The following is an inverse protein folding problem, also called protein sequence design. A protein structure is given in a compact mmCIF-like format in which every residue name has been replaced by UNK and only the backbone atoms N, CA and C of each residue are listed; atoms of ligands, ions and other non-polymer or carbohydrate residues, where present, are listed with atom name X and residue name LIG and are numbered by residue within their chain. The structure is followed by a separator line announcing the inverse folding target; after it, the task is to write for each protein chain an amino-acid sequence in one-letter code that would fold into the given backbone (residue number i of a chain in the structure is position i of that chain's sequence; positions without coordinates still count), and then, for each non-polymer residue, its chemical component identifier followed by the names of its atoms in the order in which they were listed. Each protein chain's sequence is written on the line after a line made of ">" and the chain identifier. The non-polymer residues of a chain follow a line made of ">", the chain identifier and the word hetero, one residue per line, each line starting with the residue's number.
data_IF_251336189320
#
_entry.id   IF_251336189320
#
_cell.length_a   1.000
_cell.length_b   1.000
_cell.length_c   1.000
_cell.angle_alpha   90.00
_cell.angle_beta   90.00
_cell.angle_gamma   90.00
#
_symmetry.space_group_name_H-M   'P 1'
#
loop_
_entity.id
_entity.type
_entity.pdbx_description
1 polymer ?
#
# COMPACT_ATOMS: atom_id res chain seq x y z
N UNK A 1 -6.88 43.33 -23.72
CA UNK A 1 -7.41 42.03 -23.86
C UNK A 1 -5.69 41.51 -23.67
N UNK A 2 -5.68 40.88 -22.11
CA UNK A 2 -4.38 40.01 -21.55
C UNK A 2 -4.41 39.12 -22.55
N UNK A 3 -3.16 39.14 -23.34
CA UNK A 3 -2.52 37.75 -23.36
C UNK A 3 -2.25 37.07 -22.72
N UNK A 4 -2.83 35.58 -22.15
CA UNK A 4 -2.21 34.36 -21.23
C UNK A 4 -0.21 34.33 -21.68
N UNK A 5 -0.03 34.30 -20.60
CA UNK A 5 1.46 33.90 -20.77
C UNK A 5 1.57 32.12 -20.86
N UNK A 6 2.45 31.62 -21.84
CA UNK A 6 2.15 30.64 -21.91
C UNK A 6 2.59 29.27 -20.85
N UNK A 7 3.22 29.91 -19.47
CA UNK A 7 3.16 29.62 -18.22
C UNK A 7 1.86 29.69 -17.97
N UNK A 8 0.94 30.10 -17.63
CA UNK A 8 -0.48 30.50 -17.30
C UNK A 8 -1.29 28.99 -17.94
N UNK A 9 -0.98 28.74 -18.61
CA UNK A 9 -1.80 27.55 -19.22
C UNK A 9 -1.46 26.67 -18.77
N UNK A 10 -0.15 26.26 -18.72
CA UNK A 10 0.47 25.32 -18.28
C UNK A 10 0.03 24.58 -17.10
N UNK A 11 0.30 25.54 -16.03
CA UNK A 11 -0.63 26.12 -14.61
C UNK A 11 -2.28 25.53 -14.66
N UNK A 12 -2.75 26.08 -15.21
CA UNK A 12 -4.46 25.94 -14.91
C UNK A 12 -4.44 24.64 -15.50
N UNK A 13 -4.06 23.62 -16.62
CA UNK A 13 -3.84 22.73 -16.75
C UNK A 13 -3.62 21.74 -15.81
N UNK A 14 -2.39 22.01 -15.39
CA UNK A 14 -2.10 20.63 -14.14
C UNK A 14 -2.50 20.72 -13.27
N UNK A 15 -3.29 22.03 -12.95
CA UNK A 15 -3.59 22.16 -11.19
C UNK A 15 -5.43 21.32 -11.82
N UNK A 16 -5.80 21.46 -12.62
CA UNK A 16 -7.22 21.11 -13.04
C UNK A 16 -6.58 19.29 -13.42
N UNK A 17 -5.84 18.79 -13.99
CA UNK A 17 -5.45 17.61 -13.31
C UNK A 17 -4.92 16.92 -12.29
N UNK A 18 -4.72 17.68 -11.16
CA UNK A 18 -4.41 17.73 -10.00
C UNK A 18 -5.48 17.33 -9.08
N UNK A 19 -6.23 18.23 -9.05
CA UNK A 19 -7.49 18.48 -8.57
C UNK A 19 -8.87 17.46 -8.76
N UNK A 20 -9.12 17.20 -10.10
CA UNK A 20 -9.94 15.64 -10.43
C UNK A 20 -8.68 14.40 -10.10
N UNK A 21 -7.80 14.09 -10.22
CA UNK A 21 -6.70 13.30 -9.68
C UNK A 21 -7.39 13.07 -8.30
N UNK A 22 -7.32 13.67 -7.47
CA UNK A 22 -7.21 14.04 -6.40
C UNK A 22 -8.74 13.78 -5.69
N UNK A 23 -9.53 14.00 -6.79
CA UNK A 23 -11.14 13.62 -6.43
C UNK A 23 -11.44 12.19 -6.76
N UNK A 24 -10.90 12.16 -7.89
CA UNK A 24 -10.84 9.92 -8.36
C UNK A 24 -10.34 9.23 -6.65
N UNK A 25 -9.32 9.52 -6.60
CA UNK A 25 -8.33 9.16 -4.97
C UNK A 25 -9.35 9.14 -4.35
N UNK A 26 -10.14 10.47 -3.51
CA UNK A 26 -10.95 10.33 -2.60
C UNK A 26 -11.96 9.65 -2.91
N UNK A 27 -12.74 9.48 -3.68
CA UNK A 27 -13.82 8.49 -3.83
C UNK A 27 -13.66 7.23 -3.76
N UNK A 28 -12.49 6.86 -4.52
CA UNK A 28 -12.09 6.12 -4.67
C UNK A 28 -12.18 5.04 -3.22
N UNK A 29 -11.31 5.90 -2.05
CA UNK A 29 -11.05 5.39 -0.96
C UNK A 29 -12.33 5.83 -0.05
N UNK A 30 -13.25 6.83 -0.14
CA UNK A 30 -14.60 6.56 0.50
C UNK A 30 -15.82 5.72 0.03
N UNK A 31 -16.07 5.44 -1.11
CA UNK A 31 -16.39 4.39 -1.45
C UNK A 31 -16.27 2.88 -1.81
N UNK A 32 -14.64 2.78 -2.24
CA UNK A 32 -14.52 1.50 -2.40
C UNK A 32 -13.66 0.80 -1.19
N UNK A 33 -12.80 1.46 -0.69
CA UNK A 33 -12.15 1.09 0.84
C UNK A 33 -12.78 1.55 2.04
N UNK A 34 -13.72 2.30 1.82
CA UNK A 34 -14.23 2.52 3.16
C UNK A 34 -13.22 3.23 4.17
N UNK A 35 -12.58 4.05 3.99
CA UNK A 35 -11.03 4.30 4.08
C UNK A 35 -11.53 6.01 4.75
N UNK A 36 -12.49 6.27 5.44
CA UNK A 36 -12.37 8.12 5.64
C UNK A 36 -11.06 8.80 6.25
N UNK A 37 -10.42 7.99 6.74
CA UNK A 37 -9.20 8.56 7.26
C UNK A 37 -8.40 9.07 6.34
N UNK A 38 -7.80 8.06 5.25
CA UNK A 38 -6.97 8.52 4.22
C UNK A 38 -7.84 9.89 3.06
N UNK A 39 -9.40 9.05 2.93
CA UNK A 39 -9.97 9.96 2.47
C UNK A 39 -9.81 11.68 3.11
N UNK A 40 -9.76 11.89 3.98
CA UNK A 40 -9.85 13.11 4.89
C UNK A 40 -8.54 13.42 4.40
N UNK A 41 -7.46 13.31 4.34
CA UNK A 41 -6.10 12.97 4.11
C UNK A 41 -5.72 14.01 2.54
N UNK A 42 -6.38 13.44 1.59
CA UNK A 42 -6.69 13.67 0.20
C UNK A 42 -7.39 14.80 0.07
N UNK A 43 -8.19 14.44 0.55
CA UNK A 43 -9.24 16.06 0.76
C UNK A 43 -8.07 17.51 1.37
N UNK A 44 -7.75 17.22 2.15
CA UNK A 44 -6.47 18.42 2.91
C UNK A 44 -5.87 19.04 1.72
N UNK A 45 -5.46 17.79 0.72
CA UNK A 45 -4.39 18.31 -0.44
C UNK A 45 -4.96 19.07 -1.03
N UNK A 46 -6.61 18.48 -1.43
CA UNK A 46 -7.09 19.38 -2.67
C UNK A 46 -7.52 20.65 -2.55
N UNK A 47 -7.91 20.93 -0.99
CA UNK A 47 -8.07 22.13 -0.37
C UNK A 47 -6.68 23.31 -0.13
N UNK A 48 -5.60 22.24 0.59
CA UNK A 48 -4.69 23.29 0.42
C UNK A 48 -4.04 23.40 -1.32
N UNK A 49 -4.17 22.93 -2.16
CA UNK A 49 -3.82 23.53 -3.70
C UNK A 49 -5.03 23.97 -4.13
N UNK A 50 -6.43 23.84 -3.82
CA UNK A 50 -7.31 25.01 -4.28
C UNK A 50 -7.10 26.53 -3.49
N UNK A 51 -7.01 26.70 -2.52
CA UNK A 51 -6.39 27.63 -1.81
C UNK A 51 -4.88 28.69 -2.34
N UNK A 52 -4.12 28.03 -2.84
CA UNK A 52 -2.79 28.30 -3.51
C UNK A 52 -2.98 28.90 -5.11
N UNK A 53 -4.44 28.27 -5.28
CA UNK A 53 -4.49 28.85 -6.94
C UNK A 53 -5.65 29.85 -6.82
N UNK A 54 -6.41 29.97 -5.96
CA UNK A 54 -7.48 30.59 -5.66
C UNK A 54 -7.40 31.80 -5.77
N UNK A 55 -6.32 32.39 -5.67
CA UNK A 55 -6.61 34.18 -5.07
C UNK A 55 -5.80 34.70 -7.05
N UNK A 56 -5.18 33.98 -7.81
CA UNK A 56 -4.73 35.19 -8.75
C UNK A 56 -5.29 34.53 -9.89
N UNK A 57 -5.38 33.01 -10.27
CA UNK A 57 -5.52 32.91 -11.73
C UNK A 57 -6.76 32.89 -12.36
N UNK A 58 -8.49 33.35 -11.78
CA UNK A 58 -9.49 32.73 -12.45
C UNK A 58 -10.02 33.98 -13.04
N UNK A 59 -9.17 35.17 -13.51
CA UNK A 59 -9.54 36.20 -14.45
C UNK A 59 -9.58 35.87 -15.69
N UNK A 60 -9.12 34.22 -16.01
CA UNK A 60 -8.70 34.13 -17.62
C UNK A 60 -9.38 33.23 -18.12
N UNK A 61 -10.62 32.73 -18.39
CA UNK A 61 -10.61 31.61 -19.12
C UNK A 61 -10.83 31.93 -20.36
N UNK A 62 -10.21 30.99 -21.54
CA UNK A 62 -10.20 30.91 -22.85
C UNK A 62 -10.31 29.69 -22.78
N UNK A 63 -11.41 28.80 -23.36
CA UNK A 63 -11.60 27.58 -22.94
C UNK A 63 -11.52 26.81 -24.73
N UNK A 64 -10.39 26.92 -25.08
CA UNK A 64 -10.25 26.65 -26.68
C UNK A 64 -8.76 26.47 -27.51
N UNK A 65 -7.99 25.99 -26.98
CA UNK A 65 -6.99 25.41 -27.33
C UNK A 65 -6.06 24.28 -26.06
N UNK A 66 -6.88 23.22 -25.60
CA UNK A 66 -6.19 21.99 -24.70
C UNK A 66 -5.73 21.24 -26.47
N UNK A 67 -4.38 21.07 -26.43
CA UNK A 67 -3.69 20.19 -27.36
C UNK A 67 -3.08 19.06 -26.83
N UNK A 68 -3.97 18.69 -25.84
CA UNK A 68 -4.15 17.32 -25.31
C UNK A 68 -5.17 16.17 -26.03
N UNK A 69 -6.02 16.46 -27.08
CA UNK A 69 -7.23 15.79 -27.64
C UNK A 69 -7.27 14.49 -28.20
N UNK A 70 -6.39 13.33 -27.27
CA UNK A 70 -6.37 12.24 -27.89
C UNK A 70 -5.24 11.02 -27.14
N UNK A 71 -5.73 11.00 -25.43
CA UNK A 71 -4.77 10.11 -24.67
C UNK A 71 -5.95 8.72 -24.61
N UNK A 72 -5.73 7.38 -25.43
CA UNK A 72 -6.46 6.53 -25.21
C UNK A 72 -5.73 6.06 -23.76
N UNK A 73 -6.29 5.99 -23.14
CA UNK A 73 -5.82 4.87 -22.08
C UNK A 73 -6.48 3.40 -22.45
N UNK A 74 -5.65 2.39 -21.82
CA UNK A 74 -6.42 1.41 -22.39
C UNK A 74 -7.56 0.97 -21.49
N UNK A 75 -8.65 0.08 -21.52
CA UNK A 75 -9.29 -0.23 -20.28
C UNK A 75 -8.65 -0.91 -18.90
N UNK A 76 -9.21 -0.48 -17.96
CA UNK A 76 -8.62 -1.11 -16.07
C UNK A 76 -8.95 -2.35 -16.68
N UNK A 77 -8.27 -3.20 -16.09
CA UNK A 77 -8.57 -4.99 -15.92
C UNK A 77 -8.65 -4.90 -14.21
N UNK A 78 -8.59 -4.17 -13.17
CA UNK A 78 -8.36 -4.30 -11.78
C UNK A 78 -8.86 -2.73 -11.17
N UNK A 79 -10.05 -3.06 -10.18
CA UNK A 79 -10.18 -1.83 -9.67
C UNK A 79 -9.31 -0.43 -9.01
N UNK A 80 -8.09 -1.60 -8.34
CA UNK A 80 -6.57 -0.87 -7.85
C UNK A 80 -6.23 -0.18 -8.92
N UNK A 81 -6.16 -0.44 -10.45
CA UNK A 81 -5.42 -0.16 -11.34
C UNK A 81 -6.10 1.68 -11.54
N UNK A 82 -7.26 2.07 -10.97
CA UNK A 82 -8.01 2.91 -11.18
C UNK A 82 -7.19 3.83 -10.10
N UNK A 83 -6.80 3.69 -8.82
CA UNK A 83 -6.13 4.49 -7.83
C UNK A 83 -4.90 4.51 -8.30
N UNK A 84 -3.71 3.34 -8.44
CA UNK A 84 -2.46 3.78 -8.58
C UNK A 84 -1.88 4.81 -9.81
N UNK A 85 -3.24 4.92 -11.10
CA UNK A 85 -2.98 5.73 -12.03
C UNK A 85 -3.14 7.07 -12.25
N UNK A 86 -4.12 7.44 -11.22
CA UNK A 86 -4.35 8.57 -10.51
C UNK A 86 -3.60 9.32 -9.57
N UNK A 87 -3.00 8.06 -8.53
CA UNK A 87 -1.66 8.77 -7.79
C UNK A 87 -0.56 9.27 -8.69
N UNK A 88 -0.03 7.98 -9.65
CA UNK A 88 0.61 8.78 -10.62
C UNK A 88 0.25 10.22 -11.52
N UNK A 89 -0.17 10.48 -11.65
CA UNK A 89 -0.89 11.84 -12.29
C UNK A 89 -1.10 12.41 -11.51
N UNK A 90 -1.47 12.64 -10.56
CA UNK A 90 -1.24 13.59 -9.00
C UNK A 90 0.10 14.25 -9.32
N UNK A 91 1.33 12.85 -8.82
CA UNK A 91 2.11 13.81 -8.33
C UNK A 91 3.46 14.37 -9.71
N UNK A 92 2.79 13.24 -11.21
CA UNK A 92 3.24 14.42 -12.58
C UNK A 92 2.76 16.05 -12.43
N UNK A 93 1.58 16.28 -12.17
CA UNK A 93 0.85 17.24 -12.21
C UNK A 93 1.41 18.42 -10.91
N UNK A 94 1.58 17.83 -9.62
CA UNK A 94 2.41 18.47 -8.95
C UNK A 94 3.64 18.54 -9.16
N UNK A 95 4.59 18.31 -9.70
CA UNK A 95 5.80 18.51 -10.43
C UNK A 95 5.61 19.24 -11.14
N UNK A 96 5.34 19.36 -12.48
CA UNK A 96 4.57 20.45 -13.44
C UNK A 96 4.48 21.58 -12.45
N UNK A 97 3.56 21.67 -11.89
CA UNK A 97 3.03 23.12 -10.94
C UNK A 97 4.58 23.67 -10.30
N UNK A 98 5.13 22.41 -9.37
CA UNK A 98 6.18 23.23 -8.58
C UNK A 98 7.27 23.74 -9.42
N UNK A 99 7.90 22.84 -10.32
CA UNK A 99 8.82 23.76 -11.50
C UNK A 99 8.60 24.71 -12.42
N UNK A 100 7.23 25.09 -12.74
CA UNK A 100 6.67 26.23 -13.26
C UNK A 100 6.85 27.25 -12.41
N UNK A 101 6.30 26.93 -10.82
CA UNK A 101 6.06 28.08 -9.94
C UNK A 101 7.27 28.50 -9.56
N UNK A 102 8.80 27.41 -9.92
CA UNK A 102 10.27 28.04 -9.79
C UNK A 102 10.05 29.07 -10.48
N UNK A 103 9.76 29.29 -11.41
CA UNK A 103 10.02 30.26 -12.36
C UNK A 103 9.45 31.83 -11.99
N UNK A 104 7.99 31.61 -11.81
CA UNK A 104 6.83 32.38 -11.46
C UNK A 104 7.06 33.15 -10.06
N UNK A 105 7.14 32.12 -8.62
CA UNK A 105 6.53 32.26 -7.38
C UNK A 105 7.42 31.95 -6.69
N UNK A 106 8.61 31.81 -6.49
CA UNK A 106 9.66 30.80 -5.59
C UNK A 106 8.75 30.64 -4.33
N UNK A 107 8.20 30.98 -3.46
CA UNK A 107 6.91 31.34 -2.35
C UNK A 107 6.17 30.10 -2.51
N UNK A 108 5.76 30.03 -3.54
CA UNK A 108 4.22 29.49 -3.82
C UNK A 108 4.73 27.78 -4.12
N UNK A 109 6.19 28.09 -4.83
CA UNK A 109 6.92 26.79 -5.45
C UNK A 109 7.46 26.26 -4.03
N UNK A 110 7.82 26.34 -3.38
CA UNK A 110 8.55 26.01 -2.17
C UNK A 110 7.37 25.56 -1.29
N UNK A 111 5.78 26.09 -1.16
CA UNK A 111 4.68 25.65 -0.74
C UNK A 111 4.09 24.08 -1.01
N UNK A 112 4.36 24.33 -3.23
CA UNK A 112 3.79 22.88 -3.48
C UNK A 112 5.05 21.94 -3.21
N UNK A 113 6.42 22.11 -2.96
CA UNK A 113 6.93 21.45 -2.63
C UNK A 113 7.12 20.50 -0.96
N UNK A 114 6.52 21.25 -0.30
CA UNK A 114 6.12 20.54 0.73
C UNK A 114 4.55 19.81 0.84
N UNK A 115 3.58 20.17 -0.27
CA UNK A 115 2.42 19.55 -0.15
C UNK A 115 2.69 18.65 -1.10
N UNK A 116 3.96 18.61 -2.08
CA UNK A 116 4.71 16.81 -3.20
C UNK A 116 5.00 15.91 -2.25
N UNK A 117 5.36 16.50 -1.75
CA UNK A 117 6.33 15.51 -0.37
C UNK A 117 5.45 14.87 0.73
N UNK A 118 4.50 15.69 1.02
CA UNK A 118 3.38 15.00 1.90
C UNK A 118 2.35 14.01 0.83
N UNK A 119 2.22 14.49 0.15
CA UNK A 119 1.40 13.48 -1.49
C UNK A 119 2.41 12.05 -1.49
N UNK A 120 3.57 12.11 -1.32
CA UNK A 120 4.39 10.69 -1.54
C UNK A 120 4.37 9.92 -0.60
N UNK A 121 4.15 10.55 0.87
CA UNK A 121 4.10 9.97 2.12
C UNK A 121 2.39 9.16 1.87
N UNK A 122 1.50 9.90 2.14
CA UNK A 122 0.16 9.70 1.49
C UNK A 122 0.05 8.10 0.49
N UNK A 123 0.87 8.60 -0.53
CA UNK A 123 1.02 7.64 -1.57
C UNK A 123 1.61 6.22 -1.06
N UNK A 124 2.30 6.67 -0.58
CA UNK A 124 3.35 5.16 -0.24
C UNK A 124 2.55 4.67 0.85
N UNK A 125 1.78 4.97 1.58
CA UNK A 125 0.59 4.75 2.91
C UNK A 125 -0.19 3.73 1.97
N UNK A 126 -0.78 4.13 1.17
CA UNK A 126 -2.23 3.98 -0.17
C UNK A 126 -1.59 3.03 -0.41
N UNK A 127 -0.64 2.60 -1.21
CA UNK A 127 -0.02 1.34 -2.01
C UNK A 127 0.94 0.18 -0.87
N UNK A 128 1.55 1.13 0.27
CA UNK A 128 1.75 -0.01 1.53
C UNK A 128 0.66 -1.28 1.49
N UNK A 129 1.06 -2.70 0.92
CA UNK A 129 0.49 -3.91 1.15
C UNK A 129 0.60 -4.39 2.38
N UNK A 130 0.05 -3.70 3.26
CA UNK A 130 -0.60 -4.46 3.97
C UNK A 130 -0.33 -6.51 4.83
N UNK A 131 0.07 -6.70 4.03
CA UNK A 131 0.28 -8.09 3.98
C UNK A 131 1.69 -8.40 4.42
N UNK A 132 2.73 -7.37 4.69
CA UNK A 132 3.97 -8.04 5.36
C UNK A 132 3.43 -7.67 6.65
N UNK A 133 3.30 -8.76 7.73
CA UNK A 133 3.51 -9.16 8.90
C UNK A 133 5.10 -8.46 9.59
N UNK A 134 4.78 -7.45 10.25
CA UNK A 134 5.61 -6.73 11.38
C UNK A 134 7.05 -7.59 12.08
N UNK A 135 6.11 -8.72 12.49
CA UNK A 135 6.85 -9.26 13.53
C UNK A 135 6.52 -10.52 13.01
N UNK A 136 7.58 -11.45 12.82
CA UNK A 136 7.75 -12.95 12.76
C UNK A 136 8.16 -13.62 13.53
N UNK A 137 7.44 -14.72 14.25
CA UNK A 137 7.56 -15.07 15.66
C UNK A 137 8.45 -16.62 15.06
N UNK A 138 9.54 -17.03 15.37
CA UNK A 138 10.16 -18.24 15.78
C UNK A 138 9.56 -19.12 17.12
N UNK A 139 8.53 -19.94 17.06
CA UNK A 139 8.19 -21.09 18.15
C UNK A 139 8.53 -22.16 18.03
N UNK A 140 9.96 -21.77 18.42
CA UNK A 140 10.89 -23.12 19.16
C UNK A 140 10.59 -24.21 20.36
N UNK A 141 9.90 -25.47 20.17
CA UNK A 141 9.41 -25.91 21.15
C UNK A 141 10.73 -26.61 22.19
N UNK A 142 11.93 -26.11 21.67
CA UNK A 142 13.01 -26.51 22.98
C UNK A 142 12.74 -25.07 23.32
N UNK A 143 12.47 -23.95 23.56
CA UNK A 143 12.26 -22.47 24.44
C UNK A 143 11.13 -22.71 24.91
N UNK A 144 9.95 -23.46 25.21
CA UNK A 144 8.55 -23.74 26.13
C UNK A 144 8.88 -24.73 26.80
N UNK A 145 7.73 -24.82 27.91
CA UNK A 145 8.09 -25.52 28.94
C UNK A 145 7.26 -26.92 28.60
N UNK A 146 5.93 -26.81 28.37
CA UNK A 146 5.47 -27.78 27.31
C UNK A 146 4.12 -27.14 25.85
N UNK A 147 3.73 -28.21 25.81
CA UNK A 147 2.20 -27.72 24.13
C UNK A 147 1.49 -27.03 24.96
N UNK A 148 1.45 -26.94 26.17
CA UNK A 148 0.38 -26.05 26.80
C UNK A 148 0.98 -24.22 26.77
N UNK A 149 1.99 -24.05 27.05
CA UNK A 149 2.80 -23.02 27.37
C UNK A 149 3.19 -22.36 25.81
N UNK A 150 3.36 -23.66 25.27
CA UNK A 150 3.34 -22.92 23.57
C UNK A 150 1.60 -22.30 23.03
N UNK A 151 1.03 -23.03 23.64
CA UNK A 151 -0.68 -22.98 23.34
C UNK A 151 -0.99 -21.19 23.75
N UNK A 152 -0.43 -20.99 25.05
CA UNK A 152 -0.82 -19.64 25.96
C UNK A 152 -0.28 -18.69 24.98
N UNK A 153 1.12 -19.31 24.82
CA UNK A 153 2.31 -17.79 24.17
C UNK A 153 1.49 -17.48 22.67
N UNK A 154 1.10 -18.74 22.08
CA UNK A 154 0.73 -18.02 20.66
C UNK A 154 -0.53 -17.41 20.57
N UNK A 155 -1.52 -17.77 21.83
CA UNK A 155 -2.93 -16.53 21.87
C UNK A 155 -2.63 -14.94 22.30
N UNK A 156 -1.53 -15.22 23.21
CA UNK A 156 -1.29 -13.56 23.33
C UNK A 156 -0.51 -13.06 22.77
N UNK A 157 0.13 -13.65 21.52
CA UNK A 157 0.66 -13.22 19.97
C UNK A 157 -0.37 -12.59 19.31
N UNK A 158 -1.40 -13.79 18.84
CA UNK A 158 -2.62 -13.17 18.46
C UNK A 158 -3.54 -12.14 19.31
N UNK A 159 -3.90 -12.04 20.21
CA UNK A 159 -4.05 -10.78 21.25
C UNK A 159 -3.57 -9.41 20.67
N UNK A 160 -2.18 -9.57 20.22
CA UNK A 160 -1.42 -8.36 20.58
C UNK A 160 -1.12 -8.17 18.56
N UNK A 161 -1.90 -8.84 17.72
CA UNK A 161 -2.02 -8.70 16.29
C UNK A 161 -0.60 -9.28 15.54
N UNK A 162 -0.01 -10.26 16.26
CA UNK A 162 1.08 -11.09 15.46
C UNK A 162 0.27 -12.36 15.48
N UNK A 163 0.25 -12.42 13.77
CA UNK A 163 -0.33 -13.48 13.36
C UNK A 163 0.51 -14.25 12.33
N UNK A 164 1.51 -14.57 12.47
CA UNK A 164 2.77 -14.95 11.00
C UNK A 164 3.85 -15.90 12.23
N UNK A 165 3.64 -17.41 12.35
CA UNK A 165 4.48 -18.02 13.20
C UNK A 165 5.38 -18.94 12.11
N UNK A 166 6.34 -19.25 12.52
CA UNK A 166 7.28 -20.87 12.51
C UNK A 166 7.03 -21.52 13.20
N UNK A 167 6.80 -22.63 13.45
CA UNK A 167 6.65 -23.66 14.27
C UNK A 167 7.81 -24.42 13.53
N UNK A 168 8.88 -24.82 14.78
CA UNK A 168 9.78 -24.96 15.25
C UNK A 168 10.23 -26.35 15.61
N UNK A 169 10.03 -27.37 15.23
CA UNK A 169 10.40 -28.47 16.47
C UNK A 169 10.60 -29.90 15.89
N UNK A 170 12.32 -29.17 15.85
CA UNK A 170 13.23 -30.35 15.57
C UNK A 170 13.56 -31.88 16.12
N UNK A 171 13.09 -31.70 17.10
CA UNK A 171 13.48 -32.87 18.55
C UNK A 171 12.13 -33.80 18.08
N UNK A 172 10.97 -33.42 17.33
CA UNK A 172 9.69 -34.33 17.41
C UNK A 172 9.48 -35.21 16.04
N UNK A 173 8.92 -36.34 16.26
CA UNK A 173 9.05 -36.66 15.06
C UNK A 173 7.82 -36.31 14.03
N UNK A 174 7.85 -36.52 13.00
CA UNK A 174 6.83 -35.94 11.56
C UNK A 174 5.29 -36.14 12.20
N UNK A 175 4.91 -36.99 12.82
CA UNK A 175 3.61 -37.27 13.33
C UNK A 175 3.16 -36.27 14.23
N UNK A 176 4.15 -35.98 14.98
CA UNK A 176 3.76 -35.27 16.14
C UNK A 176 3.78 -33.93 15.96
N UNK A 177 4.39 -33.44 14.85
CA UNK A 177 4.73 -32.01 14.80
C UNK A 177 3.11 -31.75 13.68
N UNK A 178 2.80 -32.56 13.32
CA UNK A 178 1.56 -32.98 12.31
C UNK A 178 0.38 -32.60 13.35
N UNK A 179 0.08 -33.08 14.39
CA UNK A 179 -1.29 -33.29 15.33
C UNK A 179 -0.60 -32.12 15.95
N UNK A 180 0.31 -31.86 16.57
CA UNK A 180 0.34 -29.97 16.96
C UNK A 180 -0.37 -28.83 16.00
N UNK A 181 0.02 -29.19 14.72
CA UNK A 181 -0.24 -28.88 13.96
C UNK A 181 -1.49 -28.18 13.74
N UNK A 182 -2.37 -29.42 13.31
CA UNK A 182 -3.56 -29.12 13.35
C UNK A 182 -4.38 -29.03 14.83
N UNK A 183 -3.92 -28.94 15.77
CA UNK A 183 -4.44 -28.74 17.38
C UNK A 183 -4.33 -27.19 17.04
N UNK A 184 -2.89 -26.39 16.59
CA UNK A 184 -3.08 -24.96 16.32
C UNK A 184 -4.10 -24.49 15.52
N UNK A 185 -4.08 -25.36 14.30
CA UNK A 185 -5.01 -24.76 13.25
C UNK A 185 -6.58 -24.73 13.73
N UNK A 186 -6.82 -25.65 14.09
CA UNK A 186 -8.03 -25.77 15.36
C UNK A 186 -8.57 -24.76 16.34
N UNK A 187 -7.42 -24.63 17.06
CA UNK A 187 -7.50 -23.54 18.03
C UNK A 187 -7.30 -21.84 17.99
N UNK A 188 -6.60 -21.57 17.24
CA UNK A 188 -5.97 -20.52 16.41
C UNK A 188 -6.38 -20.32 14.96
N UNK A 189 -7.42 -20.22 14.11
CA UNK A 189 -7.45 -20.34 12.80
C UNK A 189 -6.69 -19.22 12.13
N UNK A 190 -7.11 -17.97 13.03
CA UNK A 190 -6.24 -16.81 12.12
C UNK A 190 -4.69 -16.90 12.23
N UNK A 191 -4.38 -17.86 13.05
CA UNK A 191 -2.89 -17.62 13.06
C UNK A 191 -1.79 -18.11 11.67
N UNK A 192 -1.34 -17.62 10.79
CA UNK A 192 -0.22 -18.03 9.76
C UNK A 192 0.65 -18.51 9.78
N UNK A 193 0.31 -20.11 9.96
CA UNK A 193 1.39 -21.05 10.36
C UNK A 193 2.11 -21.73 9.53
N UNK A 194 3.56 -21.21 9.39
CA UNK A 194 4.49 -22.16 9.04
C UNK A 194 5.09 -23.00 9.36
N UNK A 195 5.45 -24.09 8.42
CA UNK A 195 5.84 -25.20 9.07
C UNK A 195 7.48 -25.15 8.79
N UNK A 196 8.53 -25.32 9.94
CA UNK A 196 10.21 -25.38 9.67
C UNK A 196 10.10 -26.88 9.00
N UNK A 197 11.23 -26.72 8.19
CA UNK A 197 12.05 -27.38 7.03
C UNK A 197 10.96 -28.83 6.60
N UNK A 198 9.95 -29.81 7.38
CA UNK A 198 9.10 -30.64 6.63
C UNK A 198 7.47 -30.07 6.05
N UNK A 199 7.79 -30.32 4.90
CA UNK A 199 6.91 -29.59 3.63
C UNK A 199 6.17 -31.35 3.46
N UNK A 200 5.85 -31.93 4.20
CA UNK A 200 5.49 -33.27 3.88
C UNK A 200 3.96 -32.61 4.41
N UNK A 201 4.76 -32.09 6.01
CA UNK A 201 3.48 -31.76 7.30
C UNK A 201 2.55 -30.34 6.57
N UNK A 202 3.48 -29.24 6.24
CA UNK A 202 3.02 -28.10 5.98
C UNK A 202 1.79 -28.56 4.80
N UNK A 203 1.82 -29.12 3.68
CA UNK A 203 1.15 -30.25 2.32
C UNK A 203 -0.19 -30.31 3.24
N UNK A 204 0.17 -31.81 4.28
CA UNK A 204 -1.08 -32.18 5.01
C UNK A 204 -1.64 -30.87 5.87
N UNK A 205 -1.32 -30.31 6.37
CA UNK A 205 -2.07 -29.16 7.50
C UNK A 205 -2.41 -28.06 6.22
N UNK A 206 -2.24 -28.14 5.16
CA UNK A 206 -2.79 -26.97 4.27
C UNK A 206 -2.30 -25.48 5.05
N UNK A 207 -0.94 -25.55 5.70
CA UNK A 207 -0.16 -24.43 6.59
C UNK A 207 -0.18 -23.57 5.57
N UNK A 208 -0.08 -22.24 6.31
CA UNK A 208 0.19 -20.71 5.53
C UNK A 208 1.42 -21.49 4.59
N UNK A 209 2.41 -21.69 5.08
CA UNK A 209 3.55 -21.99 4.38
C UNK A 209 4.78 -23.00 5.05
N UNK A 210 5.74 -23.12 4.15
CA UNK A 210 6.76 -23.71 4.59
C UNK A 210 8.04 -22.87 5.01
N UNK A 211 8.93 -23.35 5.57
CA UNK A 211 10.26 -22.61 5.49
C UNK A 211 11.32 -23.90 5.11
N UNK A 212 11.76 -23.56 4.28
CA UNK A 212 13.13 -24.65 3.78
C UNK A 212 14.74 -23.89 4.07
N UNK A 213 15.80 -24.65 4.76
CA UNK A 213 16.88 -24.29 5.08
C UNK A 213 17.83 -24.56 3.50
N UNK A 214 19.02 -24.97 3.51
CA UNK A 214 19.94 -24.99 2.73
C UNK A 214 20.29 -26.26 2.51
N UNK A 215 19.55 -27.03 3.60
CA UNK A 215 19.92 -28.75 3.41
C UNK A 215 18.61 -29.34 3.17
N UNK A 216 17.40 -29.11 3.17
CA UNK A 216 16.06 -29.41 2.61
C UNK A 216 15.91 -29.20 0.85
N UNK A 217 14.79 -29.34 0.51
CA UNK A 217 14.49 -29.12 -0.99
C UNK A 217 14.72 -27.91 -1.20
N UNK A 218 15.62 -27.73 -2.51
CA UNK A 218 15.99 -26.63 -2.82
C UNK A 218 14.27 -25.64 -3.01
N UNK A 219 14.20 -24.65 -2.82
CA UNK A 219 12.89 -23.91 -2.69
C UNK A 219 12.26 -23.66 -4.27
N UNK A 220 12.97 -23.61 -5.28
CA UNK A 220 12.19 -24.02 -6.48
C UNK A 220 11.29 -25.46 -6.61
N UNK A 221 11.47 -26.42 -6.10
CA UNK A 221 11.25 -27.82 -6.16
C UNK A 221 10.00 -27.97 -4.92
N UNK A 222 10.20 -27.01 -4.18
CA UNK A 222 9.07 -27.24 -3.21
C UNK A 222 7.99 -26.09 -3.73
N UNK A 223 8.10 -24.85 -4.33
CA UNK A 223 6.69 -24.80 -4.95
C UNK A 223 6.51 -25.27 -6.29
N UNK A 224 6.72 -26.08 -6.61
CA UNK A 224 5.61 -27.13 -7.58
C UNK A 224 5.40 -28.17 -6.79
N UNK A 225 5.12 -28.14 -5.67
CA UNK A 225 4.14 -29.31 -4.95
C UNK A 225 3.06 -28.66 -4.69
#
# INVERSE_FOLDING_TARGET
>A
MLSYTEVDRVLDANRNRCIEGLRVVEDYLRFVQNDSVNASKIRNVRHEISEIFDLNIIISRNVSSDVGKNNFSSSYTELNQVLKANLSRIKESLRVLEEFLRYKDIVISNRLRVIRFKFYEIERELLFDKKFEKIYILADLSLVKDENDLLEGLKILLDNKVSLIQLRAKKLSTRKIYELGLKIAELLPQLKLIINDKVEVALALKSYGVHVGEDELPFHVVRSL
#
